data_IF_731560659125
#
_entry.id   IF_731560659125
#
_cell.length_a   1.000
_cell.length_b   1.000
_cell.length_c   1.000
_cell.angle_alpha   90.00
_cell.angle_beta   90.00
_cell.angle_gamma   90.00
#
_symmetry.space_group_name_H-M   'P 1'
#
loop_
_entity.id
_entity.type
_entity.pdbx_description
1 polymer ?
#
# COMPACT_ATOMS: atom_id res chain seq x y z
N UNK A 1 2.93 -36.85 -13.31
CA UNK A 1 4.13 -37.98 -12.80
C UNK A 1 5.15 -37.43 -13.24
N UNK A 2 5.99 -36.18 -13.37
CA UNK A 2 7.11 -35.81 -13.27
C UNK A 2 7.04 -35.20 -11.70
N UNK A 3 6.17 -34.75 -10.63
CA UNK A 3 6.68 -34.53 -9.36
C UNK A 3 6.57 -35.45 -8.83
N UNK A 4 6.55 -36.87 -9.04
CA UNK A 4 6.63 -37.77 -7.83
C UNK A 4 8.17 -38.25 -8.08
N UNK A 5 9.25 -37.90 -9.33
CA UNK A 5 10.45 -38.46 -9.88
C UNK A 5 11.38 -37.26 -9.19
N UNK A 6 11.35 -36.15 -9.09
CA UNK A 6 12.17 -35.44 -8.30
C UNK A 6 11.91 -35.29 -6.88
N UNK A 7 11.11 -36.06 -5.55
CA UNK A 7 11.61 -36.07 -4.06
C UNK A 7 12.64 -37.23 -3.90
N UNK A 8 13.26 -37.56 -4.95
CA UNK A 8 14.28 -38.78 -4.40
C UNK A 8 16.17 -38.57 -4.46
N UNK A 9 16.17 -37.29 -5.52
CA UNK A 9 17.25 -36.40 -4.86
C UNK A 9 17.72 -35.31 -3.85
N UNK A 10 18.30 -35.14 -3.15
CA UNK A 10 18.81 -34.16 -2.37
C UNK A 10 18.84 -32.68 -2.61
N UNK A 11 19.10 -32.49 -3.60
CA UNK A 11 18.37 -31.67 -4.63
C UNK A 11 17.23 -30.85 -4.24
N UNK A 12 16.22 -31.67 -4.72
CA UNK A 12 14.66 -31.02 -4.18
C UNK A 12 14.35 -30.47 -2.95
N UNK A 13 15.23 -31.28 -1.52
CA UNK A 13 15.02 -30.32 -0.46
C UNK A 13 15.08 -29.25 -0.23
N UNK A 14 17.06 -29.32 -1.05
CA UNK A 14 17.46 -28.20 -1.20
C UNK A 14 16.96 -26.78 -2.15
N UNK A 15 15.71 -26.78 -2.99
CA UNK A 15 14.99 -26.19 -3.78
C UNK A 15 13.94 -26.07 -2.86
N UNK A 16 13.49 -26.95 -2.24
CA UNK A 16 12.06 -26.61 -1.45
C UNK A 16 12.64 -25.92 -0.84
N UNK A 17 13.65 -25.48 -0.22
CA UNK A 17 14.02 -25.03 1.25
C UNK A 17 13.94 -23.66 0.77
N UNK A 18 14.67 -23.33 -0.11
CA UNK A 18 14.79 -21.65 -0.94
C UNK A 18 13.62 -21.12 -1.53
N UNK A 19 12.40 -22.19 -1.95
CA UNK A 19 11.14 -21.68 -2.28
C UNK A 19 10.22 -21.38 -1.05
N UNK A 20 10.51 -22.43 -0.06
CA UNK A 20 9.73 -21.92 1.70
C UNK A 20 10.34 -20.83 2.03
N UNK A 21 11.90 -20.51 1.74
CA UNK A 21 12.22 -19.46 2.52
C UNK A 21 11.96 -17.59 1.77
N UNK A 22 11.70 -18.04 0.25
CA UNK A 22 10.83 -16.77 -0.28
C UNK A 22 9.97 -16.65 -0.25
N UNK A 23 9.03 -17.43 -0.31
CA UNK A 23 7.50 -17.02 0.19
C UNK A 23 7.51 -17.04 1.90
N UNK A 24 8.28 -17.28 2.69
CA UNK A 24 8.25 -16.87 4.25
C UNK A 24 8.58 -15.40 4.27
N UNK A 25 9.50 -15.31 3.55
CA UNK A 25 9.74 -13.46 2.99
C UNK A 25 8.65 -12.22 2.67
N UNK A 26 8.26 -13.30 1.69
CA UNK A 26 6.69 -12.42 0.85
C UNK A 26 5.72 -12.46 1.90
N UNK A 27 5.03 -13.39 2.51
CA UNK A 27 4.35 -14.13 3.59
C UNK A 27 4.41 -12.59 4.69
N UNK A 28 5.56 -12.71 4.90
CA UNK A 28 6.29 -11.66 6.38
C UNK A 28 5.86 -10.07 5.94
N UNK A 29 6.28 -10.06 5.03
CA UNK A 29 6.03 -8.52 4.19
C UNK A 29 4.32 -8.43 4.38
N UNK A 30 3.42 -9.34 3.76
CA UNK A 30 2.23 -9.40 3.75
C UNK A 30 1.56 -8.92 4.79
N UNK A 31 2.16 -9.91 6.07
CA UNK A 31 1.08 -9.66 7.10
C UNK A 31 1.51 -8.37 7.71
N UNK A 32 3.17 -7.91 7.78
CA UNK A 32 2.97 -6.68 8.22
C UNK A 32 1.84 -5.97 7.47
N UNK A 33 2.08 -5.60 6.53
CA UNK A 33 0.98 -4.72 6.04
C UNK A 33 -0.68 -4.25 6.39
N UNK A 34 -0.81 -6.01 6.08
CA UNK A 34 -2.35 -6.38 7.33
C UNK A 34 -2.41 -6.03 8.75
N UNK A 35 -1.20 -5.88 9.16
CA UNK A 35 -1.48 -5.84 10.71
C UNK A 35 -1.50 -4.25 10.91
N UNK A 36 -0.37 -3.44 9.76
CA UNK A 36 -0.58 -1.84 10.12
C UNK A 36 -2.08 -1.46 9.50
N UNK A 37 -2.76 -2.19 8.74
CA UNK A 37 -4.07 -1.88 8.64
C UNK A 37 -4.96 -1.96 9.56
N UNK A 38 -4.77 -3.29 9.98
CA UNK A 38 -6.04 -3.35 11.51
C UNK A 38 -5.86 -2.86 12.51
N UNK A 39 -4.50 -2.08 12.42
CA UNK A 39 -4.04 -1.40 13.94
C UNK A 39 -4.88 0.02 13.35
N UNK A 40 -4.60 0.57 12.36
CA UNK A 40 -4.47 2.04 11.97
C UNK A 40 -5.47 2.57 11.17
N UNK A 41 -6.61 1.57 10.18
CA UNK A 41 -7.69 1.90 9.28
C UNK A 41 -8.63 1.01 9.60
N UNK A 42 -8.68 -0.36 10.55
CA UNK A 42 -10.10 -1.02 10.85
C UNK A 42 -11.04 0.14 11.19
N UNK A 43 -11.81 0.40 10.55
CA UNK A 43 -13.03 0.94 10.14
C UNK A 43 -13.07 2.28 10.24
N UNK A 44 -12.28 3.12 9.34
CA UNK A 44 -11.98 3.88 9.00
C UNK A 44 -12.92 3.70 7.53
N UNK A 45 -14.07 5.15 7.45
CA UNK A 45 -14.54 5.07 6.26
C UNK A 45 -14.00 6.74 5.40
N UNK A 46 -13.73 6.26 4.58
CA UNK A 46 -13.33 8.03 3.59
C UNK A 46 -14.27 7.71 2.66
N UNK A 47 -14.94 9.11 2.35
CA UNK A 47 -15.69 9.09 0.92
C UNK A 47 -15.81 10.79 0.77
N UNK A 48 -14.90 10.94 -0.20
CA UNK A 48 -14.97 11.78 -1.51
C UNK A 48 -16.34 12.53 -1.71
N UNK A 49 -16.73 13.35 -1.57
CA UNK A 49 -17.51 14.41 -2.47
C UNK A 49 -17.17 15.57 -3.45
N UNK A 50 -18.48 15.90 -3.88
CA UNK A 50 -17.86 16.73 -4.87
C UNK A 50 -16.83 18.32 -4.34
N UNK A 51 -17.09 18.20 -2.91
CA UNK A 51 -16.19 19.37 -2.33
C UNK A 51 -15.84 19.42 -1.08
N UNK A 52 -16.12 17.62 -0.21
CA UNK A 52 -15.56 17.87 0.70
C UNK A 52 -15.19 16.08 0.85
N UNK A 53 -13.98 15.99 1.99
CA UNK A 53 -13.52 14.87 2.63
C UNK A 53 -13.87 14.77 3.51
N UNK A 54 -15.44 13.68 3.86
CA UNK A 54 -15.52 13.01 4.89
C UNK A 54 -14.83 11.63 5.31
N UNK A 55 -14.54 12.14 6.62
CA UNK A 55 -13.57 10.67 6.99
C UNK A 55 -14.28 10.28 8.11
N UNK A 56 -14.54 9.21 8.79
CA UNK A 56 -15.34 8.34 9.70
C UNK A 56 -14.21 7.27 10.27
N UNK A 57 -13.71 7.47 11.54
CA UNK A 57 -13.20 6.85 12.63
C UNK A 57 -14.23 6.47 13.69
N UNK A 58 -14.44 5.32 13.87
CA UNK A 58 -14.68 4.48 15.42
C UNK A 58 -16.06 4.83 15.60
N UNK A 59 -16.85 6.07 14.52
CA UNK A 59 -17.98 6.18 14.72
C UNK A 59 -18.02 7.61 15.18
N UNK A 60 -16.70 8.16 15.37
CA UNK A 60 -16.50 10.13 15.22
C UNK A 60 -16.34 10.21 13.72
N UNK A 61 -17.23 11.73 12.74
CA UNK A 61 -17.46 12.32 11.73
C UNK A 61 -16.72 13.34 11.78
N UNK A 62 -15.81 13.34 10.85
CA UNK A 62 -14.80 14.38 10.27
C UNK A 62 -15.29 15.15 8.89
N UNK A 63 -15.59 16.27 8.96
CA UNK A 63 -15.53 16.50 7.28
C UNK A 63 -15.05 17.68 7.15
N UNK A 64 -13.99 17.36 5.91
CA UNK A 64 -12.92 18.25 5.81
C UNK A 64 -13.45 19.16 4.61
N UNK A 65 -12.97 20.50 3.85
CA UNK A 65 -12.75 21.03 2.85
C UNK A 65 -11.99 20.42 1.62
N UNK A 66 -12.16 20.79 0.45
CA UNK A 66 -10.83 20.08 -0.24
C UNK A 66 -9.93 21.32 -0.15
N UNK A 67 -10.44 22.71 -0.24
CA UNK A 67 -9.39 23.87 0.08
C UNK A 67 -8.21 23.36 1.49
N UNK A 68 -8.70 22.58 2.67
CA UNK A 68 -7.98 22.47 3.47
C UNK A 68 -7.14 21.26 3.14
N UNK A 69 -6.82 20.65 1.53
CA UNK A 69 -6.24 19.94 1.88
C UNK A 69 -5.15 20.10 1.37
N UNK A 70 -3.41 20.25 1.99
CA UNK A 70 -2.58 20.75 1.74
C UNK A 70 -1.82 19.96 0.32
N UNK A 71 -1.59 18.53 0.23
CA UNK A 71 -1.20 17.75 -0.36
C UNK A 71 -1.79 16.12 0.16
N UNK A 72 -1.80 15.08 -1.21
CA UNK A 72 -1.79 13.75 -1.06
C UNK A 72 -0.74 12.81 -1.40
N UNK A 73 0.01 12.17 -0.81
CA UNK A 73 0.90 11.20 -0.88
C UNK A 73 0.61 10.39 -1.41
N UNK A 74 1.32 9.56 -2.28
CA UNK A 74 0.87 8.17 -2.76
C UNK A 74 1.85 7.57 -2.87
N UNK A 75 2.47 6.53 -1.72
CA UNK A 75 3.07 5.15 -1.27
C UNK A 75 2.70 4.34 -2.03
N UNK A 76 3.15 3.63 -2.87
CA UNK A 76 3.41 2.45 -3.32
C UNK A 76 4.43 1.42 -2.86
N UNK A 77 3.81 -0.10 -2.64
CA UNK A 77 4.61 -1.23 -2.47
C UNK A 77 5.68 -1.19 -3.34
N UNK A 78 7.00 -1.08 -3.01
CA UNK A 78 7.91 -2.22 -4.20
C UNK A 78 7.39 -2.67 -5.43
N UNK A 79 7.89 -2.03 -6.60
CA UNK A 79 7.19 -3.48 -8.06
C UNK A 79 8.70 -3.10 -8.56
N UNK A 80 8.52 -4.45 -9.47
CA UNK A 80 9.27 -4.36 -10.35
C UNK A 80 9.39 -3.96 -11.70
N UNK A 81 8.11 -3.81 -12.04
CA UNK A 81 7.49 -2.60 -13.11
C UNK A 81 5.56 -2.38 -12.75
N UNK A 82 5.84 -1.06 -12.23
CA UNK A 82 4.53 -0.88 -11.58
C UNK A 82 3.72 -0.40 -13.02
N UNK A 83 2.35 -0.47 -13.10
CA UNK A 83 1.20 -0.01 -14.08
C UNK A 83 1.70 -1.68 -14.75
N UNK A 84 2.46 -2.66 -14.69
CA UNK A 84 2.09 -3.80 -15.49
C UNK A 84 1.18 -4.49 -15.28
N UNK A 85 0.39 -5.39 -15.96
CA UNK A 85 -0.32 -6.32 -15.71
C UNK A 85 -0.31 -7.40 -15.34
N UNK A 86 1.25 -7.49 -15.20
CA UNK A 86 1.86 -8.90 -14.50
C UNK A 86 2.32 -8.28 -12.93
N UNK A 87 2.00 -9.22 -12.19
CA UNK A 87 2.29 -9.15 -10.85
C UNK A 87 3.16 -10.08 -10.35
N UNK A 88 4.34 -9.71 -9.85
CA UNK A 88 5.19 -10.50 -9.81
C UNK A 88 5.34 -10.67 -7.62
N UNK A 89 5.15 -10.06 -7.38
CA UNK A 89 4.90 -10.04 -5.45
C UNK A 89 3.53 -9.51 -5.28
N UNK A 90 2.82 -10.72 -4.26
CA UNK A 90 1.77 -10.46 -3.87
C UNK A 90 1.30 -9.08 -3.28
N UNK A 91 2.00 -8.36 -2.47
CA UNK A 91 2.47 -6.61 -2.30
C UNK A 91 2.59 -5.70 -2.84
N UNK A 92 2.47 -5.72 -4.39
CA UNK A 92 3.23 -4.65 -5.27
C UNK A 92 1.88 -4.21 -5.88
N UNK A 93 0.25 -4.41 -5.51
CA UNK A 93 -0.93 -3.94 -6.07
C UNK A 93 -1.11 -3.30 -4.51
N UNK A 94 -0.24 -3.26 -3.53
CA UNK A 94 -0.41 -2.47 -2.30
C UNK A 94 -0.26 -0.53 -2.19
N UNK A 95 -0.96 -0.47 -2.08
CA UNK A 95 -0.97 1.10 -1.97
C UNK A 95 -1.06 1.81 -0.81
N UNK A 96 -0.58 2.82 0.14
CA UNK A 96 -0.88 4.00 0.70
C UNK A 96 -1.19 5.08 0.28
N UNK A 97 -1.52 5.96 0.78
CA UNK A 97 -2.19 7.12 0.60
C UNK A 97 -2.30 8.09 2.27
N UNK A 98 -1.83 9.44 1.94
CA UNK A 98 -1.36 10.12 3.28
C UNK A 98 -2.13 11.36 2.93
N UNK A 99 -3.36 11.72 3.13
CA UNK A 99 -3.40 13.40 2.97
C UNK A 99 -3.32 14.05 4.05
N UNK A 100 -2.45 15.20 3.68
CA UNK A 100 -1.95 16.18 4.77
C UNK A 100 -3.37 17.52 4.73
N UNK A 101 -3.93 17.76 6.14
CA UNK A 101 -4.84 18.40 5.74
C UNK A 101 -3.77 20.13 5.95
N UNK A 102 -3.82 21.16 5.73
CA UNK A 102 -3.58 22.42 6.88
C UNK A 102 -3.68 22.39 8.14
N UNK A 103 -4.19 22.22 8.65
CA UNK A 103 -4.41 22.14 9.94
C UNK A 103 -3.59 21.12 10.54
N UNK A 104 -2.45 20.51 9.93
CA UNK A 104 -1.46 19.68 10.22
C UNK A 104 -2.13 18.37 10.83
N UNK A 105 -3.39 18.06 10.50
CA UNK A 105 -4.27 16.81 10.71
C UNK A 105 -3.92 15.75 9.27
N UNK A 106 -3.61 14.53 9.66
CA UNK A 106 -3.12 13.35 8.62
C UNK A 106 -4.19 12.27 8.18
N UNK A 107 -4.88 11.94 7.27
CA UNK A 107 -5.55 11.49 7.31
C UNK A 107 -5.17 10.28 6.42
N UNK A 108 -5.52 8.75 6.86
CA UNK A 108 -4.75 7.69 6.01
C UNK A 108 -5.72 6.55 5.17
N UNK A 109 -5.40 6.73 4.12
CA UNK A 109 -6.04 5.81 3.20
C UNK A 109 -5.40 4.78 2.61
N UNK A 110 -6.03 2.49 2.68
CA UNK A 110 -5.05 1.72 2.60
C UNK A 110 -5.45 1.18 0.60
N UNK A 111 -5.03 0.64 0.48
CA UNK A 111 -5.76 -0.74 -0.65
C UNK A 111 -6.31 -1.77 -0.23
N UNK A 112 -6.70 -1.98 0.96
CA UNK A 112 -7.03 -2.63 1.25
C UNK A 112 -8.50 -2.35 1.87
N UNK A 113 -8.57 -1.31 2.10
CA UNK A 113 -9.83 -0.44 2.13
C UNK A 113 -10.51 -0.38 0.32
N UNK A 114 -9.69 0.04 -0.69
CA UNK A 114 -9.81 0.24 -1.72
C UNK A 114 -9.55 -0.23 -2.68
N UNK A 115 -9.41 -1.99 -3.34
CA UNK A 115 -8.74 -2.43 -4.86
C UNK A 115 -7.97 -1.52 -5.76
N UNK A 116 -8.70 -0.51 -5.75
CA UNK A 116 -8.77 0.66 -7.05
C UNK A 116 -8.06 1.71 -6.55
N UNK A 117 -7.64 1.80 -5.02
CA UNK A 117 -7.49 3.27 -4.69
C UNK A 117 -7.09 4.09 -5.81
N UNK A 118 -5.72 3.83 -6.36
CA UNK A 118 -4.95 4.39 -7.12
C UNK A 118 -5.65 5.24 -8.16
N UNK A 119 -7.01 4.21 -9.51
CA UNK A 119 -7.56 4.91 -10.27
C UNK A 119 -9.18 5.55 -9.32
N UNK A 120 -9.29 5.28 -8.32
CA UNK A 120 -10.38 6.49 -7.46
C UNK A 120 -10.13 7.52 -7.32
N UNK A 121 -8.58 7.52 -6.41
CA UNK A 121 -7.67 8.84 -6.37
C UNK A 121 -7.09 9.43 -7.68
N UNK A 122 -7.19 9.44 -8.82
CA UNK A 122 -6.74 9.86 -10.31
C UNK A 122 -8.19 10.21 -11.04
N UNK A 123 -9.37 9.52 -10.49
CA UNK A 123 -10.45 10.04 -11.39
C UNK A 123 -11.62 11.59 -10.45
N UNK A 124 -10.61 11.60 -9.08
CA UNK A 124 -11.52 12.72 -8.65
C UNK A 124 -10.15 14.08 -8.98
N UNK A 125 -10.98 14.59 -10.00
CA UNK A 125 -10.34 15.92 -10.35
C UNK A 125 -10.13 16.86 -9.81
N UNK A 126 -10.74 17.05 -8.47
CA UNK A 126 -10.50 17.72 -7.22
C UNK A 126 -8.89 18.03 -6.91
N UNK A 127 -8.74 16.75 -6.59
CA UNK A 127 -6.89 16.43 -7.02
C UNK A 127 -5.86 16.85 -7.30
N UNK A 128 -6.18 16.82 -8.60
CA UNK A 128 -5.39 17.50 -9.61
C UNK A 128 -4.30 18.56 -9.30
N UNK A 129 -3.34 18.35 -9.11
CA UNK A 129 -2.38 19.30 -8.90
C UNK A 129 -2.08 18.38 -7.38
N UNK A 130 -2.47 18.19 -6.29
CA UNK A 130 -2.00 18.22 -4.94
C UNK A 130 -1.15 16.51 -4.72
N UNK A 131 -1.43 15.70 -5.97
CA UNK A 131 -1.18 14.23 -5.85
C UNK A 131 0.55 14.38 -6.28
N UNK A 132 1.34 13.95 -5.11
CA UNK A 132 2.56 13.45 -5.11
C UNK A 132 2.51 11.68 -5.40
N UNK A 133 3.59 11.37 -6.73
CA UNK A 133 3.66 9.91 -6.84
C UNK A 133 5.32 9.53 -5.96
N UNK A 134 5.52 9.14 -4.80
CA UNK A 134 6.62 8.24 -4.15
C UNK A 134 6.96 7.17 -4.93
N UNK A 135 7.74 7.50 -6.21
CA UNK A 135 8.41 6.22 -6.86
C UNK A 135 9.21 5.56 -6.38
N UNK A 136 8.99 4.36 -5.33
CA UNK A 136 9.83 3.24 -4.76
C UNK A 136 10.27 2.38 -5.98
N UNK A 137 10.86 2.28 -6.09
CA UNK A 137 11.78 0.95 -7.13
C UNK A 137 12.48 0.02 -6.55
N UNK A 138 12.77 -1.21 -6.88
CA UNK A 138 13.64 -1.95 -6.80
C UNK A 138 15.12 -1.72 -6.90
N UNK A 139 15.16 -1.02 -8.21
CA UNK A 139 16.81 -0.68 -8.27
C UNK A 139 16.83 1.23 -8.21
N UNK A 140 16.05 1.91 -8.27
CA UNK A 140 16.18 3.44 -8.24
C UNK A 140 15.66 3.77 -6.78
N UNK A 141 16.95 4.79 -6.56
CA UNK A 141 17.12 5.75 -5.34
C UNK A 141 15.75 6.14 -4.30
N UNK A 142 14.94 5.39 -4.12
CA UNK A 142 14.41 5.47 -3.10
C UNK A 142 14.39 4.32 -1.94
N UNK A 143 14.88 4.98 -1.48
CA UNK A 143 15.34 3.48 0.20
C UNK A 143 14.09 3.21 0.24
N UNK A 144 14.60 1.39 0.86
CA UNK A 144 14.05 0.37 0.86
C UNK A 144 12.95 0.74 1.92
N UNK A 145 13.56 1.48 2.72
CA UNK A 145 13.36 1.95 4.00
C UNK A 145 12.40 3.21 4.69
N UNK A 146 12.33 3.78 3.93
CA UNK A 146 10.78 4.98 4.83
C UNK A 146 9.67 4.93 4.77
N UNK A 147 9.33 3.47 5.36
CA UNK A 147 8.00 3.63 5.62
C UNK A 147 7.51 4.09 6.93
N UNK A 148 6.38 4.95 6.77
CA UNK A 148 5.99 5.76 7.68
C UNK A 148 6.18 5.17 9.52
N UNK A 149 6.27 3.37 9.40
CA UNK A 149 7.44 2.87 10.44
C UNK A 149 8.83 3.33 11.09
N UNK A 150 8.83 4.05 10.53
CA UNK A 150 10.30 4.67 10.91
C UNK A 150 10.54 6.02 10.69
N UNK A 151 9.85 6.57 10.34
CA UNK A 151 9.22 8.36 10.17
C UNK A 151 8.50 8.64 11.53
N UNK A 152 8.16 7.37 12.50
CA UNK A 152 7.39 7.62 13.24
C UNK A 152 8.17 7.44 15.08
N UNK A 153 9.59 6.51 14.79
CA UNK A 153 9.75 6.15 16.04
C UNK A 153 11.14 6.95 16.26
#
# INVERSE_FOLDING_TARGET
MALVFFYKTNYVQHVLLIFAFYFSIQLTITLLLLADFYIKTKNTVVQFSKNKLNYQINDVRYSFEIEEIETIIIHCAPSIKRNSRVIFFPFEPFHYILINLNNGQKVYITSLSDSNLNSSIKSISILKGKIFYLKRGFFNNGAWINSPFLDAL
#
